data_IF_481580457220
#
_entry.id   IF_481580457220
#
_cell.length_a   1.000
_cell.length_b   1.000
_cell.length_c   1.000
_cell.angle_alpha   90.00
_cell.angle_beta   90.00
_cell.angle_gamma   90.00
#
_symmetry.space_group_name_H-M   'P 1'
#
loop_
_entity.id
_entity.type
_entity.pdbx_description
1 polymer ?
#
# COMPACT_ATOMS: atom_id res chain seq x y z
N UNK A 1 5.92 10.31 16.52
CA UNK A 1 6.08 8.96 17.13
C UNK A 1 5.64 8.39 15.95
N UNK A 2 5.80 7.22 15.40
CA UNK A 2 5.84 6.48 14.44
C UNK A 2 5.17 4.96 15.01
N UNK A 3 3.78 4.88 14.06
CA UNK A 3 3.59 2.94 13.99
C UNK A 3 3.73 2.45 12.77
N UNK A 4 4.66 1.34 12.65
CA UNK A 4 4.41 0.40 11.97
C UNK A 4 3.71 -1.02 11.90
N UNK A 5 3.14 -1.10 10.77
CA UNK A 5 2.19 -2.39 11.28
C UNK A 5 2.64 -3.29 10.03
N UNK A 6 2.08 -4.51 10.09
CA UNK A 6 2.90 -5.93 9.45
C UNK A 6 2.19 -7.39 9.99
N UNK A 7 2.40 -8.28 9.40
CA UNK A 7 1.72 -9.84 9.37
C UNK A 7 2.62 -10.48 10.20
N UNK A 8 3.90 -10.14 10.07
CA UNK A 8 5.04 -10.80 10.29
C UNK A 8 6.00 -10.02 11.58
N UNK A 9 5.51 -10.90 12.71
CA UNK A 9 6.44 -10.35 13.94
C UNK A 9 7.56 -10.77 13.85
N UNK A 10 8.30 -11.30 13.27
CA UNK A 10 10.06 -11.34 13.54
C UNK A 10 10.24 -10.28 12.50
N UNK A 11 9.62 -9.61 11.42
CA UNK A 11 10.41 -8.41 10.64
C UNK A 11 9.92 -7.12 11.62
N UNK A 12 8.56 -7.40 12.23
CA UNK A 12 8.49 -6.34 13.18
C UNK A 12 8.90 -6.01 14.35
N UNK A 13 9.71 -7.20 15.02
CA UNK A 13 10.78 -7.14 15.97
C UNK A 13 11.99 -6.69 15.59
N UNK A 14 12.67 -7.17 14.12
CA UNK A 14 13.81 -6.52 13.78
C UNK A 14 14.00 -5.03 13.71
N UNK A 15 12.44 -4.56 12.94
CA UNK A 15 12.69 -3.46 12.85
C UNK A 15 12.15 -2.41 14.08
N UNK A 16 11.89 -2.78 15.36
CA UNK A 16 11.63 -2.34 16.66
C UNK A 16 13.74 -2.54 17.25
N UNK A 17 14.39 -3.27 16.87
CA UNK A 17 15.55 -3.15 17.56
C UNK A 17 16.59 -2.48 16.43
N UNK A 18 16.15 -1.97 15.20
CA UNK A 18 17.33 -1.16 14.37
C UNK A 18 15.83 0.40 14.65
N UNK A 19 14.96 0.65 14.96
CA UNK A 19 14.72 1.70 15.23
C UNK A 19 13.42 1.42 16.84
N UNK A 20 14.53 1.87 18.09
CA UNK A 20 13.85 1.56 19.15
C UNK A 20 12.22 2.59 19.78
N UNK A 21 12.61 3.70 18.78
CA UNK A 21 11.52 4.79 19.37
C UNK A 21 9.83 4.96 18.31
N UNK A 22 10.06 3.92 17.34
CA UNK A 22 8.60 3.08 16.72
C UNK A 22 7.98 2.16 17.92
N UNK A 23 6.60 2.41 17.36
CA UNK A 23 5.86 1.47 17.77
C UNK A 23 5.51 0.13 16.42
N UNK A 24 5.42 -0.82 17.28
CA UNK A 24 4.76 -2.15 16.08
C UNK A 24 3.83 -2.69 16.63
N UNK A 25 3.38 -2.56 15.61
CA UNK A 25 1.92 -3.90 15.71
C UNK A 25 1.63 -4.66 14.87
N UNK A 26 0.86 -5.70 15.23
CA UNK A 26 0.73 -6.73 14.39
C UNK A 26 -0.60 -6.93 14.04
N UNK A 27 -0.97 -6.71 12.58
CA UNK A 27 -2.32 -6.71 11.85
C UNK A 27 -2.61 -7.30 10.35
N UNK A 28 -3.78 -7.52 10.38
CA UNK A 28 -3.83 -8.22 9.27
C UNK A 28 -5.00 -7.47 8.32
N UNK A 29 -4.67 -6.91 6.96
CA UNK A 29 -5.48 -5.86 6.39
C UNK A 29 -6.76 -7.03 5.73
N UNK A 30 -6.44 -7.80 5.72
CA UNK A 30 -7.57 -9.01 5.02
C UNK A 30 -8.97 -9.21 6.39
N UNK A 31 -8.54 -8.42 7.56
CA UNK A 31 -9.76 -8.54 8.56
C UNK A 31 -10.61 -7.18 8.74
N UNK A 32 -11.48 -6.79 7.24
CA UNK A 32 -11.58 -5.39 7.17
C UNK A 32 -13.00 -4.32 8.19
N UNK A 33 -13.63 -5.89 8.91
CA UNK A 33 -14.14 -5.48 9.86
C UNK A 33 -13.64 -4.95 11.24
N UNK A 34 -11.84 -5.42 11.60
CA UNK A 34 -11.42 -4.69 12.16
C UNK A 34 -10.76 -3.65 12.26
N UNK A 35 -10.54 -3.05 11.41
CA UNK A 35 -9.97 -1.84 10.38
C UNK A 35 -10.08 -0.14 11.67
N UNK A 36 -11.36 0.02 11.45
CA UNK A 36 -11.83 0.73 12.49
C UNK A 36 -11.67 0.81 13.85
N UNK A 37 -11.25 -0.06 14.62
CA UNK A 37 -11.15 -0.33 16.04
C UNK A 37 -9.39 -0.15 16.03
N UNK A 38 -8.76 -0.98 14.53
CA UNK A 38 -7.20 -1.17 15.19
C UNK A 38 -6.95 0.96 14.61
N UNK A 39 -7.38 1.47 13.89
CA UNK A 39 -7.01 3.03 13.55
C UNK A 39 -7.59 3.23 15.21
N UNK A 40 -8.74 3.67 15.24
CA UNK A 40 -9.33 4.17 16.51
C UNK A 40 -7.82 3.62 17.74
N UNK A 41 -7.52 2.57 17.93
CA UNK A 41 -6.39 2.19 18.89
C UNK A 41 -4.80 2.76 18.21
N UNK A 42 -4.60 3.27 16.87
CA UNK A 42 -3.57 3.57 16.90
C UNK A 42 -3.83 5.03 16.89
N UNK A 43 -4.70 5.97 16.88
CA UNK A 43 -4.62 7.56 17.13
C UNK A 43 -4.79 7.39 18.39
N UNK A 44 -5.27 6.18 19.35
CA UNK A 44 -4.87 7.04 20.94
C UNK A 44 -3.42 6.98 20.96
N UNK A 45 -2.60 5.51 20.59
CA UNK A 45 -1.20 5.35 21.21
C UNK A 45 -0.21 6.47 20.41
N UNK A 46 -0.57 7.28 19.63
CA UNK A 46 0.07 8.32 18.95
C UNK A 46 -0.55 9.42 19.78
N UNK A 47 -1.45 9.72 19.89
CA UNK A 47 -1.75 10.86 20.67
C UNK A 47 -2.83 11.53 19.61
N UNK A 48 -2.84 11.13 18.57
CA UNK A 48 -3.49 11.47 17.55
C UNK A 48 -2.85 10.90 15.98
N UNK A 49 -3.76 11.30 14.94
CA UNK A 49 -3.14 10.37 13.74
C UNK A 49 -3.12 11.72 12.26
N UNK A 50 -2.01 11.70 12.45
CA UNK A 50 -1.16 12.88 11.35
C UNK A 50 -0.79 12.45 10.22
N UNK A 51 -0.19 11.50 9.49
CA UNK A 51 -0.04 10.51 8.23
C UNK A 51 -0.75 9.35 8.32
N UNK A 52 -0.83 8.83 7.44
CA UNK A 52 -1.16 7.52 6.90
C UNK A 52 -0.35 7.41 5.56
N UNK A 53 0.68 6.13 5.76
CA UNK A 53 1.50 5.57 4.64
C UNK A 53 0.48 4.31 4.12
N UNK A 54 -0.55 3.95 3.10
CA UNK A 54 -0.78 2.31 2.61
C UNK A 54 0.31 2.50 1.93
N UNK A 55 1.20 1.66 2.88
CA UNK A 55 2.50 0.61 1.60
C UNK A 55 1.97 -0.89 1.64
N UNK A 56 1.23 -1.33 2.55
CA UNK A 56 1.46 -3.21 2.22
C UNK A 56 0.24 -3.21 1.13
N UNK A 57 1.15 -4.68 0.52
CA UNK A 57 -0.01 -5.47 -0.71
C UNK A 57 0.88 -6.37 -0.82
N UNK A 58 -0.09 -7.44 -1.61
CA UNK A 58 0.33 -8.62 -2.04
C UNK A 58 0.54 -8.58 -3.43
N UNK A 59 0.85 -9.24 -3.94
CA UNK A 59 0.63 -10.18 -5.88
C UNK A 59 0.01 -11.68 -5.54
N UNK A 60 -0.93 -11.90 -6.58
CA UNK A 60 -0.89 -13.66 -6.82
C UNK A 60 -1.28 -13.41 -8.34
N UNK A 61 0.17 -13.80 -9.11
CA UNK A 61 0.11 -13.48 -10.40
C UNK A 61 -0.26 -14.42 -11.28
N UNK A 62 -0.71 -14.59 -11.98
CA UNK A 62 -1.93 -15.47 -13.15
C UNK A 62 -2.01 -15.01 -14.23
N UNK A 63 -2.41 -15.55 -15.56
CA UNK A 63 -2.61 -15.64 -16.44
C UNK A 63 -4.38 -15.21 -16.45
N UNK A 64 -4.96 -14.63 -17.05
CA UNK A 64 -6.20 -14.08 -16.77
C UNK A 64 -7.47 -15.28 -16.93
N UNK A 65 -7.26 -16.02 -17.89
CA UNK A 65 -7.72 -17.51 -17.81
C UNK A 65 -7.34 -18.56 -17.10
N UNK A 66 -6.73 -18.57 -16.27
CA UNK A 66 -5.93 -19.48 -14.93
C UNK A 66 -6.04 -18.42 -13.39
N UNK A 67 -6.73 -17.14 -13.33
CA UNK A 67 -6.71 -16.84 -12.22
C UNK A 67 -8.14 -17.07 -11.79
N UNK A 68 -7.61 -17.36 -10.35
CA UNK A 68 -8.86 -18.33 -9.56
C UNK A 68 -9.35 -17.02 -9.19
N UNK A 69 -10.90 -17.09 -8.69
CA UNK A 69 -11.80 -15.69 -8.01
C UNK A 69 -11.18 -15.55 -6.81
N UNK A 70 -10.52 -16.61 -5.93
CA UNK A 70 -9.95 -16.69 -4.73
C UNK A 70 -8.64 -15.83 -4.41
N UNK A 71 -8.02 -15.83 -5.62
CA UNK A 71 -6.79 -14.85 -5.63
C UNK A 71 -7.41 -13.47 -5.86
N UNK A 72 -8.02 -13.60 -7.25
CA UNK A 72 -8.77 -12.10 -7.55
C UNK A 72 -9.57 -11.68 -6.36
N UNK A 73 -10.36 -11.86 -5.06
CA UNK A 73 -10.70 -11.26 -4.19
C UNK A 73 -9.55 -11.12 -3.35
N UNK A 74 -8.19 -12.26 -3.23
CA UNK A 74 -7.98 -11.59 -2.18
C UNK A 74 -6.60 -10.67 -2.71
N UNK A 75 -6.37 -10.62 -3.57
CA UNK A 75 -5.80 -9.44 -4.20
C UNK A 75 -6.28 -7.61 -4.02
N UNK A 76 -7.51 -7.90 -4.38
CA UNK A 76 -8.62 -6.55 -4.47
C UNK A 76 -8.97 -6.50 -3.01
N UNK A 77 -8.84 -7.35 -1.53
CA UNK A 77 -9.68 -7.41 -0.61
C UNK A 77 -8.31 -6.37 -0.01
N UNK A 78 -7.07 -6.87 0.03
CA UNK A 78 -6.18 -6.57 0.66
C UNK A 78 -5.16 -5.38 0.09
N UNK A 79 -4.94 -5.04 -1.10
CA UNK A 79 -4.28 -3.89 -1.43
C UNK A 79 -5.39 -2.93 -1.80
N UNK A 80 -7.05 -3.02 -2.20
CA UNK A 80 -7.29 -1.89 -2.76
C UNK A 80 -9.01 -1.58 -1.59
N UNK A 81 -9.88 -2.96 -1.17
CA UNK A 81 -10.30 -2.83 -0.05
C UNK A 81 -9.93 -1.82 1.18
N UNK A 82 -8.67 -2.51 1.72
CA UNK A 82 -8.06 -1.85 2.87
C UNK A 82 -7.59 -0.67 3.10
N UNK A 83 -6.80 -0.85 1.85
CA UNK A 83 -6.52 0.86 1.61
C UNK A 83 -7.32 1.93 1.31
N UNK A 84 -8.26 1.70 1.02
CA UNK A 84 -9.91 2.51 1.33
C UNK A 84 -10.22 2.70 2.38
N UNK A 85 -10.34 1.61 3.12
CA UNK A 85 -10.82 1.77 4.83
C UNK A 85 -9.86 2.15 5.72
N UNK A 86 -9.03 1.77 5.34
CA UNK A 86 -7.64 3.26 6.20
C UNK A 86 -7.48 4.42 6.49
N UNK A 87 -8.02 4.81 4.64
CA UNK A 87 -8.02 6.25 4.62
C UNK A 87 -9.90 6.57 5.05
N UNK A 88 -10.60 6.33 4.72
CA UNK A 88 -11.89 6.02 5.60
C UNK A 88 -11.95 6.66 6.97
N UNK A 89 -11.21 5.46 7.64
CA UNK A 89 -11.15 5.37 8.96
C UNK A 89 -10.69 6.89 9.77
N UNK A 90 -8.90 6.97 9.13
CA UNK A 90 -7.89 7.53 9.23
C UNK A 90 -8.12 9.31 8.63
N UNK A 91 -9.26 9.40 8.06
CA UNK A 91 -9.92 10.49 7.64
C UNK A 91 -11.03 11.20 8.55
N UNK A 92 -11.40 9.98 9.20
CA UNK A 92 -12.33 10.29 10.66
C UNK A 92 -11.90 11.05 11.74
N UNK A 93 -10.80 10.67 11.68
CA UNK A 93 -9.78 11.26 13.23
C UNK A 93 -8.98 12.73 12.40
N UNK A 94 -8.37 12.63 10.71
CA UNK A 94 -7.59 13.75 10.83
C UNK A 94 -8.70 15.05 10.94
N UNK A 95 -10.18 14.56 10.13
CA UNK A 95 -11.22 15.89 10.39
C UNK A 95 -11.17 16.63 12.15
N UNK A 96 -11.20 15.84 12.84
CA UNK A 96 -11.26 16.47 14.17
C UNK A 96 -10.07 17.45 13.96
N UNK A 97 -8.78 17.41 13.90
CA UNK A 97 -8.05 18.25 13.77
C UNK A 97 -7.54 19.05 12.47
N UNK A 98 -8.67 19.05 11.75
CA UNK A 98 -8.52 19.71 10.08
C UNK A 98 -6.96 19.94 9.44
N UNK A 99 -6.07 18.60 10.01
CA UNK A 99 -4.92 18.15 9.60
C UNK A 99 -4.58 16.57 8.90
N UNK A 100 -4.34 16.31 8.15
CA UNK A 100 -3.59 14.69 7.98
C UNK A 100 -3.02 15.04 6.53
N UNK A 101 -2.31 13.97 6.16
CA UNK A 101 -1.43 13.51 5.14
C UNK A 101 -1.83 12.25 5.01
N UNK A 102 -2.13 11.72 3.61
CA UNK A 102 -2.85 10.50 3.14
C UNK A 102 -1.57 10.05 2.08
N UNK A 103 -0.83 8.89 2.31
CA UNK A 103 0.41 8.88 0.87
C UNK A 103 -0.08 7.67 0.95
N UNK A 104 -0.90 6.82 -0.73
CA UNK A 104 -1.05 5.57 -1.19
C UNK A 104 -0.70 5.25 -1.82
N UNK A 105 0.67 3.85 -1.88
CA UNK A 105 1.50 3.63 -2.35
C UNK A 105 0.71 2.45 -3.38
N UNK A 106 1.50 2.81 -4.67
CA UNK A 106 0.63 2.59 -6.01
C UNK A 106 1.64 1.75 -6.53
N UNK A 107 1.25 1.55 -8.47
CA UNK A 107 2.19 0.90 -9.08
C UNK A 107 2.33 1.94 -10.30
N UNK A 108 3.41 1.60 -11.38
CA UNK A 108 3.66 1.56 -12.45
C UNK A 108 2.45 0.89 -13.19
N UNK A 109 2.17 -0.70 -12.68
CA UNK A 109 1.45 -1.46 -13.26
C UNK A 109 0.02 -0.89 -12.91
N UNK A 110 -0.12 -0.31 -12.67
CA UNK A 110 -1.85 -0.01 -12.16
C UNK A 110 -1.99 1.66 -13.45
N UNK A 111 -1.14 1.55 -14.07
CA UNK A 111 -1.42 2.66 -15.05
C UNK A 111 -1.35 2.05 -16.38
N UNK A 112 -0.07 0.95 -16.71
CA UNK A 112 0.22 0.46 -18.14
C UNK A 112 -0.58 -1.19 -17.87
N UNK A 113 -0.64 -1.39 -16.97
CA UNK A 113 -0.94 -3.22 -17.11
C UNK A 113 0.27 -3.75 -16.75
N UNK A 114 -0.07 -5.47 -16.71
CA UNK A 114 1.42 -6.21 -17.03
C UNK A 114 1.18 -7.38 -17.07
N UNK A 115 1.64 -8.29 -17.76
CA UNK A 115 1.20 -10.11 -18.25
C UNK A 115 0.97 -10.52 -17.06
N UNK A 116 -0.03 -11.07 -16.50
CA UNK A 116 -0.52 -12.14 -15.38
C UNK A 116 -0.80 -11.35 -14.33
N UNK A 117 -0.86 -9.72 -14.16
CA UNK A 117 -1.43 -9.34 -13.11
C UNK A 117 -2.70 -8.28 -12.85
N UNK A 118 -3.81 -9.02 -13.53
CA UNK A 118 -5.00 -8.57 -13.72
C UNK A 118 -5.81 -8.18 -12.75
N UNK A 119 -5.26 -8.63 -11.48
CA UNK A 119 -5.52 -8.21 -10.24
C UNK A 119 -5.28 -7.21 -9.28
N UNK A 120 -3.75 -7.45 -9.83
CA UNK A 120 -2.54 -6.46 -8.95
C UNK A 120 -3.08 -4.76 -9.63
N UNK A 121 -2.74 -4.93 -10.70
CA UNK A 121 -3.00 -3.69 -11.73
C UNK A 121 -4.46 -3.04 -11.45
N UNK A 122 -5.64 -3.81 -11.42
CA UNK A 122 -6.79 -3.40 -10.97
C UNK A 122 -6.79 -2.62 -9.81
N UNK A 123 -6.27 -3.22 -9.07
CA UNK A 123 -6.30 -2.86 -7.36
C UNK A 123 -5.31 -1.93 -7.25
N UNK A 124 -4.10 -2.17 -7.76
CA UNK A 124 -3.45 -0.74 -8.33
C UNK A 124 -3.84 1.19 -8.68
N UNK A 125 -4.46 0.60 -10.06
CA UNK A 125 -5.63 1.75 -10.65
C UNK A 125 -6.73 2.04 -9.57
N UNK A 126 -7.33 0.84 -8.73
CA UNK A 126 -8.46 1.43 -8.33
C UNK A 126 -7.64 2.23 -7.08
N UNK A 127 -6.71 2.30 -6.29
CA UNK A 127 -6.14 3.07 -5.30
C UNK A 127 -6.19 4.74 -5.88
N UNK A 128 -5.22 4.30 -6.98
CA UNK A 128 -5.43 5.97 -7.76
C UNK A 128 -6.85 6.61 -7.90
N UNK A 129 -7.71 6.02 -8.75
CA UNK A 129 -9.06 6.61 -8.84
C UNK A 129 -9.81 7.12 -7.21
N UNK A 130 -10.12 5.92 -6.58
CA UNK A 130 -10.43 6.55 -5.18
C UNK A 130 -9.69 7.54 -4.55
N UNK A 131 -8.36 7.72 -4.48
CA UNK A 131 -7.33 8.76 -3.86
C UNK A 131 -7.80 10.33 -4.41
N UNK A 132 -7.93 10.13 -5.97
CA UNK A 132 -8.28 11.22 -6.44
C UNK A 132 -9.91 11.88 -5.84
N UNK A 133 -10.53 11.04 -6.03
CA UNK A 133 -12.40 11.42 -5.08
C UNK A 133 -12.17 11.87 -3.79
N UNK A 134 -10.99 11.06 -2.84
CA UNK A 134 -11.04 11.49 -1.44
C UNK A 134 -10.17 13.34 -1.30
N UNK A 135 -9.27 13.49 -2.76
CA UNK A 135 -8.91 14.04 -2.76
C UNK A 135 -9.64 15.79 -2.64
N UNK A 136 -10.34 15.26 -3.73
CA UNK A 136 -11.58 16.67 -3.38
C UNK A 136 -12.29 16.65 -2.95
N UNK A 137 -12.81 15.38 -1.95
CA UNK A 137 -13.51 16.03 -1.03
C UNK A 137 -13.15 16.51 0.13
N UNK A 138 -11.98 16.15 0.49
CA UNK A 138 -11.52 16.53 1.76
C UNK A 138 -10.01 17.99 1.62
N UNK A 139 -9.67 18.36 0.45
CA UNK A 139 -8.78 19.27 -0.07
C UNK A 139 -9.29 20.59 0.95
N UNK A 140 -10.31 21.22 1.13
CA UNK A 140 -11.03 21.96 1.65
C UNK A 140 -10.62 21.80 3.57
N UNK A 141 -10.77 20.91 4.03
CA UNK A 141 -10.54 20.34 5.08
C UNK A 141 -9.01 20.41 5.51
N UNK A 142 -7.95 20.40 4.76
CA UNK A 142 -6.39 20.57 5.11
C UNK A 142 -6.01 19.03 4.84
N UNK A 143 -6.75 17.87 4.17
CA UNK A 143 -6.02 17.01 4.69
C UNK A 143 -5.86 16.34 2.93
N UNK A 144 -4.89 16.13 2.82
CA UNK A 144 -3.81 16.38 1.49
C UNK A 144 -3.98 14.68 1.24
N UNK A 145 -4.40 14.02 0.19
CA UNK A 145 -4.45 12.65 -0.19
C UNK A 145 -3.85 12.47 -1.28
N UNK A 146 -2.65 12.00 -1.45
CA UNK A 146 -1.67 11.99 -2.20
C UNK A 146 -1.46 10.07 -3.00
N UNK A 147 -1.13 9.77 -4.17
CA UNK A 147 -0.25 8.57 -4.83
C UNK A 147 1.38 8.99 -5.02
N UNK A 148 1.53 7.27 -5.06
CA UNK A 148 2.97 7.32 -5.11
C UNK A 148 3.11 6.48 -5.95
N UNK A 149 3.50 6.28 -7.41
CA UNK A 149 3.64 5.23 -8.19
C UNK A 149 4.88 4.45 -8.42
N UNK A 150 5.60 3.91 -7.78
CA UNK A 150 6.98 3.46 -8.08
C UNK A 150 6.95 2.38 -9.54
N UNK A 151 8.37 2.43 -10.41
CA UNK A 151 8.59 1.77 -11.26
C UNK A 151 8.90 0.33 -10.62
N UNK A 152 10.22 -0.50 -11.43
CA UNK A 152 10.68 -1.51 -11.14
C UNK A 152 11.31 -1.48 -9.90
N UNK A 153 11.08 -1.29 -8.45
CA UNK A 153 12.46 -0.93 -7.46
C UNK A 153 12.38 -2.84 -6.65
N UNK A 154 14.35 -2.83 -6.62
CA UNK A 154 14.81 -3.76 -6.34
C UNK A 154 14.29 -4.36 -4.73
N UNK A 155 13.79 -5.42 -4.87
CA UNK A 155 13.11 -5.79 -3.58
C UNK A 155 12.47 -7.37 -3.41
N UNK A 156 12.58 -7.77 -2.51
CA UNK A 156 11.80 -9.48 -1.83
C UNK A 156 10.99 -9.69 -2.88
N UNK A 157 10.53 -9.08 -3.67
CA UNK A 157 9.21 -9.41 -4.43
C UNK A 157 9.65 -9.30 -6.11
N UNK A 158 11.09 -8.40 -6.57
CA UNK A 158 11.38 -8.53 -7.67
C UNK A 158 13.04 -9.51 -7.73
N UNK A 159 13.57 -9.47 -6.69
CA UNK A 159 14.55 -10.65 -6.64
C UNK A 159 14.15 -12.06 -6.87
N UNK A 160 12.40 -12.97 -7.01
CA UNK A 160 12.07 -13.77 -7.29
C UNK A 160 11.81 -13.68 -8.35
N UNK A 161 11.64 -12.76 -9.55
CA UNK A 161 11.69 -13.19 -10.61
C UNK A 161 12.71 -13.69 -11.60
N UNK A 162 12.12 -14.37 -12.62
CA UNK A 162 13.20 -15.36 -12.93
C UNK A 162 14.35 -14.38 -14.23
N UNK A 163 15.56 -14.80 -14.28
CA UNK A 163 16.01 -14.00 -15.20
C UNK A 163 16.38 -13.42 -16.67
N UNK A 164 15.28 -14.41 -17.45
CA UNK A 164 14.48 -14.12 -18.76
C UNK A 164 13.92 -12.87 -18.79
N UNK A 165 13.14 -13.12 -17.52
CA UNK A 165 11.64 -11.87 -17.26
C UNK A 165 12.34 -10.67 -17.08
N UNK A 166 13.29 -10.71 -16.07
CA UNK A 166 14.14 -9.53 -15.71
C UNK A 166 14.50 -8.28 -16.63
N UNK A 167 15.58 -9.42 -17.60
CA UNK A 167 16.46 -9.06 -18.57
C UNK A 167 15.33 -8.32 -19.30
N UNK A 168 14.00 -8.45 -19.97
CA UNK A 168 13.08 -8.38 -20.60
C UNK A 168 12.72 -7.12 -19.83
N UNK A 169 12.37 -6.91 -18.52
CA UNK A 169 11.75 -5.97 -18.22
C UNK A 169 12.78 -5.12 -17.89
N UNK A 170 13.62 -5.43 -17.56
CA UNK A 170 15.62 -3.77 -17.69
C UNK A 170 15.07 -3.30 -19.17
N UNK A 171 15.03 -4.22 -19.80
CA UNK A 171 15.20 -3.53 -21.37
C UNK A 171 13.82 -2.32 -21.57
N UNK A 172 12.83 -2.62 -20.87
CA UNK A 172 11.73 -1.50 -20.80
C UNK A 172 12.11 -0.04 -20.04
N UNK A 173 12.72 -0.01 -19.35
CA UNK A 173 13.05 1.23 -18.31
C UNK A 173 14.11 1.87 -19.30
N UNK A 174 13.78 3.00 -19.26
CA UNK A 174 14.57 4.05 -19.94
C UNK A 174 15.84 4.19 -19.18
N UNK A 175 15.90 3.69 -17.99
CA UNK A 175 17.37 3.81 -17.13
C UNK A 175 17.94 2.83 -17.57
N UNK A 176 17.72 1.56 -18.05
CA UNK A 176 18.29 0.39 -18.19
C UNK A 176 18.67 -0.37 -16.92
N UNK A 177 18.11 -0.07 -15.78
CA UNK A 177 18.25 -0.86 -14.48
C UNK A 177 16.88 -0.87 -13.45
N UNK A 178 17.00 -1.43 -12.48
CA UNK A 178 15.61 -1.46 -11.84
C UNK A 178 16.19 -0.58 -10.88
N UNK A 179 15.09 0.52 -10.30
CA UNK A 179 15.06 1.37 -9.41
C UNK A 179 15.64 0.81 -7.65
N UNK A 180 16.25 1.78 -6.78
CA UNK A 180 16.13 1.36 -5.08
C UNK A 180 15.77 2.19 -4.31
N UNK A 181 15.32 1.26 -3.45
CA UNK A 181 14.60 2.16 -2.08
C UNK A 181 14.90 3.74 -1.94
N UNK A 182 16.38 4.15 -2.42
CA UNK A 182 16.80 5.52 -2.07
C UNK A 182 16.48 6.22 -2.79
N UNK A 183 15.71 5.91 -4.46
CA UNK A 183 15.47 7.00 -5.34
C UNK A 183 14.23 7.55 -5.38
#
# INVERSE_FOLDING_TARGET
KIVATGTNEEKLNSLKKIYPNIIVEKFKLNENDKIENFIETINEKLGGLDILVNNAGITLDNLSIRLNEENWKKVIDINLTSSFLMCKYAIKKMLKKKYGKIINITSIVGHTGNLGQANYAASKAGIVAFSKSLALEYAKKNININCVSPGFIKTDMTDKINEEFRKNLINKIPAGELGTGED
#
